data_IF_982719380949
#
_entry.id   IF_982719380949
#
_cell.length_a   1.000
_cell.length_b   1.000
_cell.length_c   1.000
_cell.angle_alpha   90.00
_cell.angle_beta   90.00
_cell.angle_gamma   90.00
#
_symmetry.space_group_name_H-M   'P 1'
#
loop_
_entity.id
_entity.type
_entity.pdbx_description
1 polymer ?
#
# COMPACT_ATOMS: atom_id res chain seq x y z
N UNK A 1 19.50 -47.67 19.99
CA UNK A 1 18.86 -46.46 20.77
C UNK A 1 19.81 -45.90 21.39
N UNK A 2 21.19 -45.88 21.36
CA UNK A 2 22.42 -46.21 21.86
C UNK A 2 23.18 -44.72 21.61
N UNK A 3 22.71 -44.56 20.03
CA UNK A 3 24.13 -43.67 19.47
C UNK A 3 23.60 -42.09 19.49
N UNK A 4 22.35 -41.59 19.74
CA UNK A 4 21.73 -40.50 20.17
C UNK A 4 22.39 -39.85 21.18
N UNK A 5 22.53 -40.48 22.31
CA UNK A 5 23.38 -39.49 24.09
C UNK A 5 24.27 -39.91 24.18
N UNK A 6 25.41 -40.20 23.17
CA UNK A 6 26.40 -39.68 23.45
C UNK A 6 27.09 -38.71 22.65
N UNK A 7 26.48 -37.65 21.63
CA UNK A 7 26.35 -36.46 21.08
C UNK A 7 25.91 -35.54 22.16
N UNK A 8 25.45 -35.97 22.68
CA UNK A 8 24.20 -35.03 23.25
C UNK A 8 25.02 -34.53 24.76
N UNK A 9 25.80 -35.70 25.30
CA UNK A 9 26.80 -35.41 26.49
C UNK A 9 27.94 -33.92 25.99
N UNK A 10 28.34 -34.76 24.76
CA UNK A 10 29.51 -33.46 24.03
C UNK A 10 29.20 -32.23 24.04
N UNK A 11 27.92 -32.16 23.75
CA UNK A 11 27.45 -30.85 22.88
C UNK A 11 27.09 -30.13 24.44
N UNK A 12 25.96 -30.48 25.28
CA UNK A 12 26.07 -29.80 26.56
C UNK A 12 27.27 -29.49 27.23
N UNK A 13 28.37 -30.12 27.57
CA UNK A 13 29.42 -29.57 27.79
C UNK A 13 30.19 -28.45 27.56
N UNK A 14 29.90 -28.72 25.45
CA UNK A 14 30.62 -27.30 25.37
C UNK A 14 29.52 -26.10 25.20
N UNK A 15 28.32 -26.65 25.88
CA UNK A 15 27.77 -25.07 25.88
C UNK A 15 27.75 -24.58 27.37
N UNK A 16 27.94 -25.65 28.45
CA UNK A 16 28.48 -24.65 29.66
C UNK A 16 29.63 -24.40 29.16
N UNK A 17 30.75 -25.03 29.22
CA UNK A 17 32.00 -24.39 29.42
C UNK A 17 31.86 -22.85 28.29
N UNK A 18 30.94 -22.56 27.34
CA UNK A 18 30.96 -21.59 26.51
C UNK A 18 30.15 -20.54 27.56
N UNK A 19 29.25 -20.52 27.96
CA UNK A 19 28.65 -19.67 28.81
C UNK A 19 29.11 -19.23 30.01
N UNK A 20 29.81 -19.99 30.68
CA UNK A 20 31.08 -19.62 31.79
C UNK A 20 32.13 -18.84 31.30
N UNK A 21 32.28 -18.60 30.16
CA UNK A 21 33.48 -18.64 29.64
C UNK A 21 33.08 -16.81 29.19
N UNK A 22 31.79 -16.86 29.03
CA UNK A 22 30.85 -15.40 28.85
C UNK A 22 30.43 -15.26 29.88
N UNK A 23 30.86 -15.38 31.44
CA UNK A 23 30.02 -14.92 32.24
C UNK A 23 28.36 -14.95 32.84
N UNK A 24 28.20 -15.78 31.71
CA UNK A 24 26.60 -16.51 31.45
C UNK A 24 26.13 -17.12 32.94
N UNK A 25 25.23 -17.19 33.68
CA UNK A 25 24.81 -17.67 34.55
C UNK A 25 24.15 -18.85 34.06
N UNK A 26 24.06 -20.38 34.47
CA UNK A 26 23.67 -21.19 33.74
C UNK A 26 22.28 -21.10 34.37
N UNK A 27 21.22 -21.24 33.16
CA UNK A 27 19.40 -20.74 32.97
C UNK A 27 19.50 -22.29 32.66
N UNK A 28 18.25 -22.84 33.32
CA UNK A 28 17.95 -24.12 32.40
C UNK A 28 17.00 -23.63 30.90
N UNK A 29 15.94 -22.52 30.59
CA UNK A 29 15.86 -21.99 29.70
C UNK A 29 16.67 -22.17 28.31
N UNK A 30 18.07 -21.15 28.79
CA UNK A 30 19.26 -20.95 28.01
C UNK A 30 19.42 -21.99 27.76
N UNK A 31 19.74 -23.32 28.33
CA UNK A 31 20.27 -24.18 28.31
C UNK A 31 19.80 -25.22 27.07
N UNK A 32 18.64 -25.28 27.14
CA UNK A 32 17.68 -25.53 26.70
C UNK A 32 17.55 -24.95 25.23
N UNK A 33 17.27 -23.89 24.89
CA UNK A 33 17.27 -23.26 23.84
C UNK A 33 18.32 -23.19 22.97
N UNK A 34 19.99 -23.26 23.42
CA UNK A 34 21.20 -24.14 22.77
C UNK A 34 20.85 -25.42 22.95
N UNK A 35 20.87 -26.27 23.62
CA UNK A 35 20.90 -27.91 22.83
C UNK A 35 19.71 -28.12 21.92
N UNK A 36 18.49 -27.08 21.87
CA UNK A 36 17.46 -27.32 20.68
C UNK A 36 18.19 -26.86 19.23
N UNK A 37 18.83 -25.89 19.39
CA UNK A 37 19.42 -25.31 18.17
C UNK A 37 20.96 -24.90 17.94
N UNK A 38 21.39 -26.18 17.99
CA UNK A 38 23.21 -26.42 18.27
C UNK A 38 23.92 -25.71 16.83
N UNK A 39 23.01 -25.04 15.74
CA UNK A 39 23.70 -24.42 14.53
C UNK A 39 23.03 -23.05 14.72
N UNK A 40 22.68 -22.09 15.73
CA UNK A 40 22.58 -21.06 16.05
C UNK A 40 23.51 -20.64 17.82
N UNK A 41 24.15 -21.30 18.25
CA UNK A 41 24.63 -21.55 19.75
C UNK A 41 25.28 -19.93 19.10
N UNK A 42 26.79 -19.84 18.84
CA UNK A 42 26.89 -18.32 18.77
C UNK A 42 26.46 -17.17 18.52
N UNK A 43 25.11 -17.46 17.62
CA UNK A 43 24.22 -15.93 17.81
C UNK A 43 23.52 -16.18 19.49
N UNK A 44 23.03 -17.11 19.41
CA UNK A 44 22.24 -16.88 20.75
C UNK A 44 22.90 -16.82 22.18
N UNK A 45 24.44 -17.30 21.91
CA UNK A 45 25.37 -17.09 23.32
C UNK A 45 25.40 -15.52 23.33
N UNK A 46 25.63 -14.58 21.92
CA UNK A 46 25.96 -13.60 21.72
C UNK A 46 24.71 -12.79 22.58
N UNK A 47 23.58 -13.38 21.87
CA UNK A 47 22.22 -12.46 22.26
C UNK A 47 22.38 -12.80 23.75
N UNK A 48 22.33 -13.99 24.80
CA UNK A 48 22.43 -13.97 25.83
C UNK A 48 22.95 -13.11 26.30
N UNK A 49 24.64 -12.78 25.89
CA UNK A 49 25.35 -12.09 26.69
C UNK A 49 25.12 -10.20 26.36
N UNK A 50 24.13 -10.03 25.77
CA UNK A 50 23.10 -8.48 25.31
C UNK A 50 22.48 -8.23 26.35
N UNK A 51 21.46 -9.74 26.32
CA UNK A 51 20.47 -8.94 27.26
C UNK A 51 21.10 -9.55 28.74
N UNK A 52 22.30 -9.99 29.03
CA UNK A 52 22.87 -9.50 30.10
C UNK A 52 23.50 -8.06 30.48
N UNK A 53 24.07 -7.58 29.66
CA UNK A 53 24.83 -6.41 29.42
C UNK A 53 23.30 -5.45 29.59
N UNK A 54 22.30 -5.64 29.29
CA UNK A 54 21.74 -4.60 29.10
C UNK A 54 20.17 -4.80 30.37
N UNK A 55 20.65 -5.99 31.45
CA UNK A 55 20.02 -6.34 32.43
C UNK A 55 18.82 -6.81 32.29
N UNK A 56 18.15 -7.61 31.44
CA UNK A 56 16.94 -7.74 30.45
C UNK A 56 16.78 -9.53 31.37
N UNK A 57 16.32 -9.51 31.62
CA UNK A 57 15.58 -11.21 32.82
C UNK A 57 15.31 -12.12 32.05
N UNK A 58 15.70 -13.09 31.68
CA UNK A 58 15.30 -14.10 30.85
C UNK A 58 13.92 -14.87 31.22
N UNK A 59 12.73 -14.39 31.10
CA UNK A 59 11.42 -15.01 31.97
C UNK A 59 10.96 -15.97 30.26
N UNK A 60 9.88 -16.62 30.75
CA UNK A 60 9.24 -17.87 29.69
C UNK A 60 8.72 -17.75 28.76
N UNK A 61 7.68 -15.87 28.57
CA UNK A 61 7.46 -15.10 27.13
C UNK A 61 8.92 -14.86 26.50
N UNK A 62 10.10 -14.17 26.71
CA UNK A 62 11.38 -13.86 26.37
C UNK A 62 11.69 -15.44 25.72
N UNK A 63 12.00 -16.65 26.96
CA UNK A 63 12.50 -17.38 26.36
C UNK A 63 11.46 -17.99 24.92
N UNK A 64 10.40 -18.31 25.30
CA UNK A 64 9.64 -18.53 23.72
C UNK A 64 9.58 -17.76 22.94
N UNK A 65 9.44 -16.34 22.74
CA UNK A 65 10.20 -15.66 21.59
C UNK A 65 11.26 -15.96 21.00
N UNK A 66 12.26 -15.93 21.80
CA UNK A 66 14.05 -16.56 20.95
C UNK A 66 13.55 -17.85 20.14
N UNK A 67 13.25 -18.73 21.04
CA UNK A 67 13.14 -19.96 20.67
C UNK A 67 12.36 -20.21 19.57
N UNK A 68 11.11 -19.30 19.10
CA UNK A 68 10.58 -18.92 17.58
C UNK A 68 10.95 -18.28 16.80
N UNK A 69 12.03 -17.78 17.17
CA UNK A 69 12.47 -16.94 16.45
C UNK A 69 14.40 -17.19 16.39
N UNK A 70 15.17 -17.89 16.47
CA UNK A 70 16.17 -18.11 17.25
C UNK A 70 17.33 -17.94 15.43
N UNK A 71 16.76 -17.64 14.25
CA UNK A 71 17.66 -17.57 13.70
C UNK A 71 17.75 -16.10 13.23
N UNK A 72 17.04 -14.63 14.13
CA UNK A 72 16.80 -14.04 14.30
C UNK A 72 17.77 -13.04 15.55
N UNK A 73 18.03 -14.04 16.23
CA UNK A 73 18.77 -13.69 17.29
C UNK A 73 20.23 -13.33 17.04
N UNK A 74 21.09 -12.58 15.90
CA UNK A 74 22.20 -11.68 15.58
C UNK A 74 21.72 -10.61 14.92
N UNK A 75 20.08 -10.39 14.36
CA UNK A 75 19.77 -9.07 14.02
C UNK A 75 19.00 -8.03 15.28
N UNK A 76 18.54 -9.34 16.64
CA UNK A 76 18.20 -8.69 17.84
C UNK A 76 19.42 -8.26 18.41
N UNK A 77 20.74 -8.57 18.57
CA UNK A 77 21.93 -8.28 18.92
C UNK A 77 22.26 -6.46 18.56
N UNK A 78 22.23 -7.02 17.12
CA UNK A 78 22.53 -5.65 16.21
C UNK A 78 21.73 -5.22 16.29
N UNK A 79 20.06 -5.02 16.83
CA UNK A 79 19.39 -3.66 16.99
C UNK A 79 19.54 -3.37 18.42
N UNK A 80 19.17 -4.22 19.50
CA UNK A 80 19.50 -4.03 20.98
C UNK A 80 20.95 -3.19 21.19
N UNK A 81 22.71 -3.71 20.57
CA UNK A 81 23.52 -2.43 20.54
C UNK A 81 23.12 -1.26 19.74
N UNK A 82 22.91 -0.94 18.91
CA UNK A 82 21.99 0.28 18.02
C UNK A 82 21.05 0.95 18.77
N UNK A 83 20.30 0.72 19.26
CA UNK A 83 19.05 1.25 20.52
C UNK A 83 20.15 1.98 21.34
N UNK A 84 21.26 1.27 22.46
CA UNK A 84 21.93 2.25 23.38
C UNK A 84 22.71 2.79 22.92
N UNK A 85 23.44 2.40 21.62
CA UNK A 85 24.41 3.44 21.21
C UNK A 85 23.70 4.95 20.50
N UNK A 86 22.48 4.54 20.66
CA UNK A 86 21.66 6.43 20.06
C UNK A 86 21.18 6.13 21.25
N UNK A 87 21.47 5.89 22.55
CA UNK A 87 20.49 6.07 23.64
C UNK A 87 18.79 5.84 23.99
N UNK A 88 18.46 5.02 23.22
CA UNK A 88 17.19 4.37 23.20
C UNK A 88 17.11 3.24 24.89
N UNK A 89 16.28 3.79 25.44
CA UNK A 89 16.07 2.35 26.23
C UNK A 89 15.44 1.15 25.88
N UNK A 90 16.08 -0.09 26.08
CA UNK A 90 15.01 -1.29 25.59
C UNK A 90 14.17 -1.59 26.22
N UNK A 91 13.80 -0.46 27.40
CA UNK A 91 12.33 -1.04 27.43
C UNK A 91 11.26 -0.64 27.32
N UNK A 92 11.94 0.68 26.68
CA UNK A 92 10.54 1.71 26.06
C UNK A 92 9.81 0.54 24.20
N UNK A 93 10.39 -0.43 24.67
CA UNK A 93 9.38 -1.13 22.95
C UNK A 93 9.60 -2.56 24.02
N UNK A 94 8.68 -3.42 23.72
CA UNK A 94 8.57 -4.63 24.34
C UNK A 94 9.72 -5.51 23.31
N UNK A 95 10.59 -6.64 24.66
CA UNK A 95 11.57 -7.76 23.76
C UNK A 95 10.75 -8.21 22.67
N UNK A 96 9.41 -9.07 22.89
CA UNK A 96 8.93 -9.39 21.80
C UNK A 96 8.59 -8.93 20.46
N UNK A 97 8.49 -7.33 20.00
CA UNK A 97 8.15 -6.61 19.19
C UNK A 97 9.30 -6.36 18.78
N UNK A 98 10.75 -6.32 19.49
CA UNK A 98 12.05 -6.65 19.17
C UNK A 98 12.49 -7.49 18.17
N UNK A 99 12.15 -8.77 18.79
CA UNK A 99 12.16 -10.04 18.21
C UNK A 99 11.30 -10.02 16.98
N UNK A 100 10.04 -9.49 16.76
CA UNK A 100 9.44 -9.45 15.18
C UNK A 100 10.43 -8.62 14.34
N UNK A 101 10.35 -7.51 14.86
CA UNK A 101 11.22 -6.84 13.85
C UNK A 101 12.09 -6.64 13.42
N UNK A 102 13.27 -7.49 14.09
CA UNK A 102 14.50 -8.00 13.96
C UNK A 102 14.68 -8.42 12.61
N UNK A 103 13.77 -9.13 11.98
CA UNK A 103 13.81 -9.29 10.38
C UNK A 103 13.86 -8.63 9.33
N UNK A 104 13.67 -6.86 9.34
CA UNK A 104 13.90 -5.98 9.07
C UNK A 104 15.08 -4.90 9.79
N UNK A 105 15.47 -5.60 10.64
CA UNK A 105 16.80 -4.83 11.42
C UNK A 105 17.52 -3.85 10.35
N UNK A 106 18.21 -3.59 9.36
CA UNK A 106 18.50 -3.03 8.40
C UNK A 106 17.64 -1.75 8.45
N UNK A 107 16.54 -1.98 7.53
CA UNK A 107 15.67 -0.59 7.28
C UNK A 107 15.26 -0.32 8.52
N UNK A 108 14.72 -0.86 9.64
CA UNK A 108 14.82 -0.30 10.89
C UNK A 108 16.07 0.58 11.33
N UNK A 109 16.92 0.15 11.12
CA UNK A 109 18.38 1.11 11.96
C UNK A 109 18.71 2.21 10.98
N UNK A 110 18.05 2.44 9.93
CA UNK A 110 18.46 3.43 8.74
C UNK A 110 17.29 4.19 8.75
N UNK A 111 15.81 3.97 9.05
CA UNK A 111 14.83 4.70 9.51
C UNK A 111 15.21 5.19 10.75
N UNK A 112 15.51 4.83 11.96
CA UNK A 112 16.03 5.68 12.75
C UNK A 112 16.92 6.44 13.19
N UNK A 113 18.02 6.04 12.41
CA UNK A 113 19.00 7.02 12.05
C UNK A 113 18.89 8.25 11.45
N UNK A 114 18.01 8.40 10.17
CA UNK A 114 17.38 9.01 9.54
C UNK A 114 16.62 10.35 10.61
N UNK A 115 15.49 9.67 11.80
CA UNK A 115 15.01 10.40 12.36
C UNK A 115 16.05 10.90 13.30
N UNK A 116 17.03 10.81 13.78
CA UNK A 116 18.10 11.03 14.46
C UNK A 116 18.47 12.29 14.35
N UNK A 117 18.86 12.31 13.35
CA UNK A 117 19.60 13.49 11.99
C UNK A 117 19.19 13.98 11.99
N UNK A 118 17.70 14.42 11.88
CA UNK A 118 16.42 15.74 11.86
C UNK A 118 15.93 16.10 13.26
N UNK A 119 16.49 15.63 13.84
CA UNK A 119 15.99 15.64 15.39
C UNK A 119 14.47 15.45 15.79
N UNK A 120 14.25 14.01 14.99
CA UNK A 120 12.79 13.70 15.01
C UNK A 120 12.42 12.50 15.87
N UNK A 121 13.35 11.52 16.38
CA UNK A 121 13.66 10.41 16.72
C UNK A 121 12.81 10.37 18.54
N UNK A 122 11.59 9.88 18.71
CA UNK A 122 11.08 10.42 20.23
C UNK A 122 10.47 9.13 19.72
N UNK A 123 9.65 8.92 20.98
CA UNK A 123 9.20 7.61 21.68
C UNK A 123 8.04 7.06 20.77
N UNK A 124 7.40 7.92 20.10
CA UNK A 124 5.93 8.30 19.56
C UNK A 124 6.48 7.43 17.98
N UNK A 125 7.47 8.08 17.19
CA UNK A 125 8.33 8.05 15.80
C UNK A 125 8.61 6.23 16.06
N UNK A 126 9.49 6.07 17.14
CA UNK A 126 9.96 5.06 17.53
C UNK A 126 9.53 3.48 17.30
N UNK A 127 7.50 3.89 18.13
CA UNK A 127 6.57 3.12 18.43
C UNK A 127 6.27 2.73 17.07
N UNK A 128 6.10 3.32 15.96
CA UNK A 128 5.45 3.60 14.76
C UNK A 128 6.62 2.57 13.77
N UNK A 129 7.97 2.95 13.78
CA UNK A 129 8.28 1.92 13.16
C UNK A 129 8.84 0.75 13.36
N UNK A 130 8.70 0.33 15.26
CA UNK A 130 8.40 -1.19 15.37
C UNK A 130 7.13 -1.02 14.94
N UNK A 131 5.97 -0.60 14.54
CA UNK A 131 4.91 -1.30 14.08
C UNK A 131 4.70 -1.71 12.71
N UNK A 132 5.71 -1.10 12.12
CA UNK A 132 5.99 -1.04 10.55
C UNK A 132 7.28 -1.08 10.29
N UNK A 133 8.01 -2.23 10.79
CA UNK A 133 9.64 -2.84 10.86
C UNK A 133 9.85 -2.00 8.97
N UNK A 134 9.32 -3.00 8.29
CA UNK A 134 9.55 -3.15 7.10
C UNK A 134 9.49 -1.75 5.76
N UNK A 135 8.14 -1.04 6.74
CA UNK A 135 8.24 0.78 6.36
C UNK A 135 8.96 1.35 6.82
N UNK A 136 9.77 1.41 7.94
CA UNK A 136 10.41 2.25 9.11
C UNK A 136 11.36 3.38 7.84
N UNK A 137 12.28 3.10 6.89
CA UNK A 137 12.84 3.54 6.25
C UNK A 137 11.83 4.93 5.12
N UNK A 138 11.01 4.35 4.45
CA UNK A 138 9.56 5.46 3.96
C UNK A 138 8.71 6.34 5.40
N UNK A 139 8.45 5.46 6.66
CA UNK A 139 7.72 6.44 7.57
C UNK A 139 9.26 7.43 8.03
N UNK A 140 10.35 7.61 8.05
CA UNK A 140 11.34 8.36 8.27
C UNK A 140 11.42 9.05 7.33
N UNK A 141 11.43 9.07 6.26
CA UNK A 141 11.24 10.07 4.84
C UNK A 141 10.14 11.08 5.09
N UNK A 142 9.15 10.05 5.18
CA UNK A 142 8.04 10.99 5.46
C UNK A 142 7.48 11.61 6.53
N UNK A 143 7.99 11.30 7.49
CA UNK A 143 8.00 11.92 8.82
C UNK A 143 9.07 13.48 8.49
N UNK A 144 10.22 13.51 8.26
CA UNK A 144 11.07 14.65 7.94
C UNK A 144 10.45 15.35 6.42
N UNK A 145 9.64 14.89 5.63
CA UNK A 145 8.96 15.29 4.91
C UNK A 145 8.13 16.56 5.34
N UNK A 146 7.32 16.41 6.06
CA UNK A 146 6.28 16.91 7.21
C UNK A 146 6.98 17.76 7.57
N UNK A 147 8.06 17.54 8.53
CA UNK A 147 8.65 18.37 9.39
C UNK A 147 9.21 19.90 8.52
N UNK A 148 9.76 19.19 7.02
CA UNK A 148 10.29 20.02 6.02
C UNK A 148 9.26 21.26 5.87
N UNK A 149 7.87 20.84 5.69
CA UNK A 149 7.14 21.57 5.48
C UNK A 149 6.06 22.15 6.82
N UNK A 150 6.98 22.30 7.79
CA UNK A 150 6.36 22.50 9.02
C UNK A 150 5.01 22.32 9.94
N UNK A 151 4.52 21.07 9.08
CA UNK A 151 3.78 19.95 9.74
C UNK A 151 3.44 19.64 10.98
N UNK A 152 2.42 19.65 12.40
CA UNK A 152 2.42 18.63 13.47
C UNK A 152 3.22 17.26 13.71
N UNK A 153 4.17 16.65 13.76
CA UNK A 153 4.84 16.04 13.30
C UNK A 153 3.95 14.54 14.39
N UNK A 154 3.67 14.83 15.14
CA UNK A 154 2.85 14.28 16.43
C UNK A 154 1.49 13.97 16.07
N UNK A 155 0.62 14.44 15.55
CA UNK A 155 -0.98 14.20 14.78
C UNK A 155 -0.46 13.21 13.73
N UNK A 156 0.39 13.74 13.01
CA UNK A 156 0.28 12.78 12.06
C UNK A 156 1.07 11.46 12.19
N UNK A 157 1.71 11.01 12.97
CA UNK A 157 2.15 9.78 13.87
C UNK A 157 1.29 8.90 14.43
N UNK A 158 0.07 9.80 15.15
CA UNK A 158 -0.94 9.73 16.47
C UNK A 158 -1.87 8.70 14.52
N UNK A 159 -2.00 9.32 13.82
CA UNK A 159 -2.68 8.99 12.48
C UNK A 159 -2.16 8.01 11.47
N UNK A 160 -0.91 8.04 11.46
CA UNK A 160 -0.43 6.51 10.64
C UNK A 160 -0.81 5.55 11.60
N UNK A 161 -0.54 5.47 13.20
CA UNK A 161 -0.62 4.06 13.72
C UNK A 161 -2.21 3.51 13.07
N UNK A 162 -2.79 4.50 12.89
CA UNK A 162 -4.59 4.16 12.32
C UNK A 162 -4.03 3.12 10.90
N UNK A 163 -3.53 2.68 10.37
CA UNK A 163 -3.48 1.97 9.22
C UNK A 163 -3.26 0.74 9.34
N UNK A 164 -4.04 0.03 8.71
CA UNK A 164 -3.58 -1.80 8.70
C UNK A 164 -1.89 -1.98 7.73
N UNK A 165 -1.64 -2.43 8.44
CA UNK A 165 0.06 -3.04 8.06
C UNK A 165 0.16 -3.35 6.45
N UNK A 166 -0.45 -4.09 5.53
CA UNK A 166 -0.78 -4.35 4.62
C UNK A 166 -1.47 -3.06 3.25
N UNK A 167 -1.45 -2.15 4.54
CA UNK A 167 -1.74 -0.83 3.31
C UNK A 167 -0.68 0.62 3.45
N UNK A 168 0.08 0.34 4.88
CA UNK A 168 0.78 1.47 5.42
C UNK A 168 1.96 1.96 3.75
N UNK A 169 2.86 1.02 3.43
CA UNK A 169 3.26 1.49 1.82
C UNK A 169 2.64 2.43 1.06
N UNK A 170 1.34 2.06 0.69
CA UNK A 170 0.42 3.17 -0.56
C UNK A 170 0.40 4.21 0.14
N UNK A 171 -0.45 4.20 1.50
CA UNK A 171 -0.51 5.42 2.54
C UNK A 171 0.76 6.32 2.07
N UNK A 172 1.86 5.94 2.44
CA UNK A 172 3.23 6.60 2.43
C UNK A 172 3.52 7.02 1.60
N UNK A 173 2.95 6.31 0.23
CA UNK A 173 3.72 7.02 -1.36
C UNK A 173 2.67 7.94 -1.59
N UNK A 174 1.47 7.96 -0.97
CA UNK A 174 0.44 8.77 -1.37
C UNK A 174 0.55 10.11 -0.38
N UNK A 175 0.61 9.70 0.59
CA UNK A 175 1.13 11.26 1.18
C UNK A 175 2.40 11.71 0.55
N UNK A 176 3.63 11.05 0.49
CA UNK A 176 4.77 11.57 -0.36
C UNK A 176 4.19 12.37 -1.34
N UNK A 177 3.21 11.49 -2.08
CA UNK A 177 3.00 12.64 -3.39
C UNK A 177 1.78 13.56 -3.51
N UNK A 178 1.40 14.11 -2.71
CA UNK A 178 0.11 15.34 -2.01
C UNK A 178 1.38 16.18 -1.25
N UNK A 179 1.92 16.13 -0.65
CA UNK A 179 3.63 16.86 -0.28
C UNK A 179 4.34 17.06 -1.46
N UNK A 180 4.52 16.93 -2.31
CA UNK A 180 5.46 16.65 -3.63
C UNK A 180 4.34 18.17 -3.91
N UNK A 181 3.27 17.54 -4.72
CA UNK A 181 2.41 18.23 -5.17
C UNK A 181 2.04 19.51 -4.56
N UNK A 182 2.08 19.90 -3.58
CA UNK A 182 1.46 20.78 -2.37
C UNK A 182 0.06 20.85 -2.17
N UNK A 183 -0.51 19.72 -2.24
CA UNK A 183 -1.84 18.74 -2.48
C UNK A 183 -2.55 18.75 -0.62
N UNK A 184 -1.08 18.56 -0.51
CA UNK A 184 -1.56 18.09 1.30
C UNK A 184 -2.32 18.75 2.01
N UNK A 185 -3.31 18.13 2.60
CA UNK A 185 -4.23 18.65 4.22
C UNK A 185 -4.57 17.69 4.66
N UNK A 186 -4.37 18.06 6.28
CA UNK A 186 -4.57 17.11 7.00
C UNK A 186 -5.79 16.19 7.35
N UNK A 187 -6.59 16.76 6.80
CA UNK A 187 -8.63 15.81 6.62
C UNK A 187 -8.01 14.83 5.43
N UNK A 188 -7.12 14.77 4.46
CA UNK A 188 -6.76 13.84 3.93
C UNK A 188 -6.35 12.02 4.60
N UNK A 189 -6.17 12.50 6.08
CA UNK A 189 -6.18 11.36 6.87
C UNK A 189 -7.25 10.61 7.11
N UNK A 190 -8.06 11.19 7.06
CA UNK A 190 -9.53 10.98 7.77
C UNK A 190 -10.06 10.46 5.66
N UNK A 191 -10.01 10.80 5.08
CA UNK A 191 -10.10 10.20 3.93
C UNK A 191 -9.39 8.85 3.24
N UNK A 192 -8.30 8.78 4.11
CA UNK A 192 -7.28 7.68 3.97
C UNK A 192 -7.60 6.32 4.54
N UNK A 193 -8.31 6.43 5.85
CA UNK A 193 -8.91 5.89 6.88
C UNK A 193 -10.04 5.20 6.41
N UNK A 194 -10.97 6.66 6.34
CA UNK A 194 -12.49 5.69 5.60
C UNK A 194 -12.27 4.39 4.48
N UNK A 195 -11.37 5.05 3.86
CA UNK A 195 -11.15 4.67 2.57
C UNK A 195 -9.90 3.70 2.37
N UNK A 196 -9.28 3.07 3.21
CA UNK A 196 -8.17 1.95 3.56
C UNK A 196 -8.62 0.66 2.69
N UNK A 197 -9.66 0.37 2.54
CA UNK A 197 -9.93 -0.92 1.74
C UNK A 197 -9.69 -0.82 0.28
N UNK A 198 -9.72 0.74 -0.37
CA UNK A 198 -9.57 1.41 -1.38
C UNK A 198 -8.37 2.02 -1.66
N UNK A 199 -7.55 1.83 -0.55
CA UNK A 199 -6.63 2.81 -1.21
C UNK A 199 -5.46 2.73 -2.44
N UNK A 200 -5.37 1.23 -2.26
CA UNK A 200 -4.11 0.93 -3.91
C UNK A 200 -4.98 1.54 -5.16
N UNK A 201 -6.57 1.60 -5.30
CA UNK A 201 -7.22 1.84 -6.56
C UNK A 201 -7.29 3.53 -6.49
N UNK A 202 -7.12 4.56 -5.42
CA UNK A 202 -6.93 6.04 -4.73
C UNK A 202 -5.50 6.24 -6.01
N UNK A 203 -4.98 5.87 -5.22
CA UNK A 203 -3.43 5.54 -5.32
C UNK A 203 -3.02 5.57 -6.97
N UNK A 204 -3.22 4.25 -7.29
CA UNK A 204 -3.53 4.07 -8.74
C UNK A 204 -3.39 5.38 -9.61
N UNK A 205 -5.12 5.87 -9.52
CA UNK A 205 -5.79 7.37 -10.38
C UNK A 205 -4.41 7.91 -10.24
N UNK A 206 -4.32 8.55 -8.51
CA UNK A 206 -3.30 10.13 -8.09
C UNK A 206 -2.40 9.73 -9.31
N UNK A 207 -1.47 8.75 -9.02
CA UNK A 207 -0.22 8.68 -10.07
C UNK A 207 -0.80 8.84 -11.49
N UNK A 208 -1.56 7.86 -11.74
CA UNK A 208 -1.88 8.63 -13.62
C UNK A 208 -2.35 10.11 -14.01
N UNK A 209 -2.82 10.69 -12.74
CA UNK A 209 -3.35 12.53 -13.25
C UNK A 209 -2.05 12.87 -12.83
N UNK A 210 -0.92 12.21 -12.21
CA UNK A 210 0.68 13.31 -11.35
C UNK A 210 1.19 13.09 -12.69
N UNK A 211 1.20 11.62 -13.45
CA UNK A 211 2.13 11.76 -14.55
C UNK A 211 1.34 12.67 -15.75
N UNK A 212 0.59 13.14 -15.45
CA UNK A 212 0.20 14.56 -16.65
C UNK A 212 -0.23 15.59 -15.95
N UNK A 213 0.16 15.62 -14.79
CA UNK A 213 0.08 17.45 -13.94
C UNK A 213 -1.09 17.46 -14.08
N UNK A 214 -2.22 16.52 -13.89
CA UNK A 214 -3.57 16.80 -13.27
C UNK A 214 -4.38 16.34 -12.24
N UNK A 215 -3.61 16.52 -11.41
CA UNK A 215 -3.86 15.80 -9.77
C UNK A 215 -4.21 17.18 -9.37
N UNK A 216 -5.35 17.03 -8.75
CA UNK A 216 -6.56 18.32 -8.00
C UNK A 216 -7.06 18.08 -6.73
N UNK A 217 -7.01 18.91 -5.83
CA UNK A 217 -8.31 18.35 -4.69
C UNK A 217 -9.07 17.98 -4.96
N UNK A 218 -9.92 18.22 -5.86
CA UNK A 218 -11.43 18.08 -6.41
C UNK A 218 -11.43 16.68 -6.53
N UNK A 219 -10.50 15.94 -6.92
CA UNK A 219 -10.32 14.13 -7.35
C UNK A 219 -10.52 13.96 -5.71
N UNK A 220 -9.82 14.36 -4.64
CA UNK A 220 -9.88 13.83 -3.38
C UNK A 220 -11.47 13.61 -2.82
N UNK A 221 -11.79 14.83 -2.64
CA UNK A 221 -13.32 15.09 -2.85
C UNK A 221 -14.18 14.21 -3.00
N UNK A 222 -14.09 14.14 -4.26
CA UNK A 222 -15.53 13.02 -4.60
C UNK A 222 -15.10 11.24 -4.75
N UNK A 223 -13.65 11.64 -4.48
CA UNK A 223 -13.34 9.58 -4.21
C UNK A 223 -13.55 9.31 -3.02
N UNK A 224 -13.96 10.69 -2.06
CA UNK A 224 -14.20 10.08 -0.90
C UNK A 224 -15.64 9.51 -0.95
N UNK A 225 -16.14 9.60 -1.79
CA UNK A 225 -17.87 9.30 -1.95
C UNK A 225 -17.89 8.35 -2.66
N UNK A 226 -16.84 7.85 -3.90
CA UNK A 226 -17.12 6.44 -4.99
C UNK A 226 -15.32 6.32 -5.29
N UNK A 227 -15.15 5.61 -4.00
CA UNK A 227 -13.93 5.08 -4.19
C UNK A 227 -13.36 4.12 -5.39
N UNK A 228 -14.22 3.50 -5.36
CA UNK A 228 -13.79 2.26 -6.02
C UNK A 228 -13.75 2.71 -7.71
N UNK A 229 -14.27 3.69 -7.63
CA UNK A 229 -14.34 3.87 -9.18
C UNK A 229 -12.99 4.96 -9.34
N UNK A 230 -12.07 5.27 -8.51
CA UNK A 230 -11.25 6.40 -8.63
C UNK A 230 -10.14 6.19 -9.47
N UNK A 231 -9.45 4.73 -9.58
CA UNK A 231 -8.42 4.73 -11.07
C UNK A 231 -9.55 4.87 -12.59
N UNK A 232 -10.58 4.29 -12.52
CA UNK A 232 -11.24 4.93 -14.00
C UNK A 232 -12.00 6.34 -14.05
N UNK A 233 -12.16 7.05 -12.56
CA UNK A 233 -12.47 8.46 -12.51
C UNK A 233 -11.23 9.54 -12.96
N UNK A 234 -9.30 8.93 -12.24
CA UNK A 234 -8.57 9.29 -13.30
C UNK A 234 -8.42 9.66 -14.83
N UNK A 235 -8.72 8.25 -15.45
CA UNK A 235 -8.81 8.27 -16.73
C UNK A 235 -9.75 9.02 -17.68
N UNK A 236 -10.99 8.99 -16.92
CA UNK A 236 -12.19 10.23 -17.28
C UNK A 236 -11.71 11.47 -17.37
N UNK A 237 -11.19 11.91 -16.03
CA UNK A 237 -10.77 13.24 -16.47
C UNK A 237 -9.70 13.60 -17.39
N UNK A 238 -8.61 12.68 -17.39
CA UNK A 238 -7.66 12.68 -18.39
C UNK A 238 -8.01 13.08 -20.14
N UNK A 239 -9.11 12.42 -20.26
CA UNK A 239 -9.90 11.90 -21.36
C UNK A 239 -10.91 13.42 -21.87
N UNK A 240 -11.66 13.72 -20.59
CA UNK A 240 -12.40 15.27 -20.56
C UNK A 240 -11.66 16.40 -20.77
N UNK A 241 -10.78 16.17 -20.35
CA UNK A 241 -9.66 17.53 -20.11
C UNK A 241 -8.99 17.93 -21.02
N UNK A 242 -8.73 16.71 -22.06
CA UNK A 242 -7.96 16.39 -23.21
C UNK A 242 -9.17 17.26 -24.22
N UNK A 243 -10.29 17.01 -24.24
CA UNK A 243 -11.27 17.43 -25.03
C UNK A 243 -11.89 18.64 -24.43
N UNK A 244 -11.26 19.54 -23.35
CA UNK A 244 -12.09 20.36 -23.06
C UNK A 244 -13.28 20.70 -22.51
N UNK A 245 -13.52 19.40 -21.78
CA UNK A 245 -15.27 19.16 -21.45
C UNK A 245 -15.72 19.77 -20.06
N UNK A 246 -14.39 19.34 -19.03
CA UNK A 246 -14.40 19.43 -17.65
C UNK A 246 -13.84 20.60 -17.47
N UNK A 247 -13.33 21.01 -16.26
CA UNK A 247 -12.29 21.57 -15.74
C UNK A 247 -11.89 20.85 -14.88
N UNK A 248 -10.97 20.18 -14.50
CA UNK A 248 -10.49 18.77 -13.39
C UNK A 248 -10.02 19.87 -12.10
N UNK A 249 -9.83 21.23 -11.83
CA UNK A 249 -9.72 21.58 -10.62
C UNK A 249 -11.20 21.83 -10.05
N UNK A 250 -12.43 22.16 -10.64
CA UNK A 250 -13.82 22.28 -10.52
C UNK A 250 -14.40 20.69 -10.17
N UNK A 251 -14.58 20.79 -8.54
CA UNK A 251 -14.98 19.14 -7.92
C UNK A 251 -17.06 19.18 -8.51
N UNK A 252 -17.26 20.48 -8.76
CA UNK A 252 -18.51 19.61 -9.70
C UNK A 252 -18.79 19.34 -11.08
N UNK A 253 -17.41 19.35 -11.53
CA UNK A 253 -17.02 18.68 -12.90
C UNK A 253 -17.21 17.47 -13.07
N UNK A 254 -16.04 17.03 -11.88
CA UNK A 254 -15.28 16.05 -11.79
C UNK A 254 -16.67 15.17 -10.95
N UNK A 255 -17.39 16.01 -10.25
CA UNK A 255 -18.53 14.90 -9.63
C UNK A 255 -19.58 14.44 -10.66
N UNK A 256 -19.90 15.01 -11.34
CA UNK A 256 -20.29 14.58 -12.95
C UNK A 256 -19.63 13.87 -13.62
N UNK A 257 -18.30 13.44 -13.66
CA UNK A 257 -17.87 12.63 -14.51
C UNK A 257 -17.50 11.55 -13.59
N UNK A 258 -17.62 11.52 -12.04
CA UNK A 258 -17.51 10.38 -11.35
C UNK A 258 -18.63 9.61 -11.20
N UNK A 259 -19.44 9.62 -11.59
CA UNK A 259 -20.85 9.08 -12.16
C UNK A 259 -20.74 8.05 -13.07
N UNK A 260 -19.47 8.18 -14.04
CA UNK A 260 -19.18 7.66 -15.14
C UNK A 260 -18.69 6.52 -14.87
N UNK A 261 -18.64 4.97 -15.25
CA UNK A 261 -18.21 4.00 -14.54
C UNK A 261 -17.51 3.62 -16.20
N UNK A 262 -16.66 2.19 -15.83
CA UNK A 262 -15.89 1.75 -16.91
C UNK A 262 -16.22 1.23 -18.45
N UNK A 263 -17.75 1.00 -18.85
CA UNK A 263 -18.22 0.98 -20.34
C UNK A 263 -18.71 2.64 -20.40
N UNK A 264 -18.92 3.62 -19.45
CA UNK A 264 -18.95 4.90 -20.24
C UNK A 264 -17.69 5.64 -20.45
N UNK A 265 -16.13 5.22 -19.54
CA UNK A 265 -15.02 5.40 -20.14
C UNK A 265 -14.44 4.75 -21.78
N UNK A 266 -15.17 4.17 -21.70
CA UNK A 266 -14.56 3.33 -23.04
C UNK A 266 -15.39 3.62 -24.32
N UNK A 267 -16.93 3.54 -23.96
CA UNK A 267 -17.56 4.26 -25.42
C UNK A 267 -17.39 5.79 -25.26
N UNK A 268 -17.27 7.11 -24.19
CA UNK A 268 -16.50 8.44 -24.66
C UNK A 268 -15.26 8.14 -25.36
N UNK A 269 -14.20 7.21 -25.07
CA UNK A 269 -12.75 6.94 -25.95
C UNK A 269 -13.26 6.53 -27.28
N UNK A 270 -13.82 5.76 -27.59
CA UNK A 270 -14.29 5.96 -29.18
C UNK A 270 -15.19 7.01 -29.58
N UNK A 271 -15.89 7.51 -28.63
CA UNK A 271 -16.09 8.74 -29.19
C UNK A 271 -15.08 9.83 -29.48
N UNK A 272 -14.41 9.85 -29.31
CA UNK A 272 -13.32 10.94 -28.89
C UNK A 272 -12.16 10.34 -30.71
N UNK A 273 -12.24 9.09 -30.52
CA UNK A 273 -11.32 8.48 -31.89
C UNK A 273 -12.57 9.26 -32.84
N UNK A 274 -13.56 9.17 -33.06
CA UNK A 274 -14.14 9.15 -34.01
C UNK A 274 -14.73 10.94 -34.39
N UNK A 275 -13.96 11.77 -33.53
CA UNK A 275 -13.95 13.32 -33.56
C UNK A 275 -15.67 13.42 -33.71
N UNK A 276 -16.28 12.67 -32.73
CA UNK A 276 -17.79 12.74 -32.00
C UNK A 276 -17.64 13.38 -30.62
N UNK A 277 -16.95 13.40 -29.89
CA UNK A 277 -16.71 13.50 -28.60
C UNK A 277 -16.91 15.37 -28.24
N UNK A 278 -18.44 15.61 -28.15
CA UNK A 278 -18.19 17.00 -28.21
C UNK A 278 -19.02 16.97 -26.47
N UNK A 279 -19.50 18.75 -26.16
CA UNK A 279 -20.13 19.08 -25.58
C UNK A 279 -21.86 18.20 -24.96
N UNK A 280 -22.12 18.61 -26.31
CA UNK A 280 -23.89 17.47 -26.54
C UNK A 280 -23.77 15.73 -26.43
N UNK A 281 -22.58 15.64 -26.91
CA UNK A 281 -22.66 13.95 -26.91
C UNK A 281 -22.02 13.68 -25.46
N UNK A 282 -21.14 14.31 -24.33
CA UNK A 282 -20.98 14.23 -23.42
C UNK A 282 -21.98 14.55 -22.50
N UNK A 283 -22.67 15.46 -22.45
CA UNK A 283 -24.11 15.59 -21.70
C UNK A 283 -25.12 14.51 -21.87
N UNK A 284 -25.31 13.73 -23.38
CA UNK A 284 -26.36 12.45 -23.08
C UNK A 284 -25.61 11.80 -22.26
N UNK A 285 -24.68 11.39 -22.47
CA UNK A 285 -23.52 10.58 -22.04
C UNK A 285 -23.63 10.55 -19.82
N UNK A 286 -23.66 11.48 -19.47
CA UNK A 286 -23.52 12.10 -18.89
C UNK A 286 -25.37 11.86 -17.95
N UNK A 287 -25.94 12.60 -18.61
CA UNK A 287 -27.39 13.23 -18.10
C UNK A 287 -28.37 12.03 -17.60
N UNK A 288 -28.29 10.60 -19.52
CA UNK A 288 -28.47 9.25 -19.22
C UNK A 288 -28.34 8.14 -18.03
N UNK A 289 -26.47 8.39 -17.93
CA UNK A 289 -25.62 7.19 -17.24
C UNK A 289 -26.04 6.20 -17.29
N UNK A 290 -26.42 5.42 -18.96
CA UNK A 290 -27.39 4.34 -19.34
C UNK A 290 -27.05 3.38 -18.67
N UNK A 291 -28.28 2.29 -17.76
CA UNK A 291 -27.70 1.03 -17.46
C UNK A 291 -26.77 -0.04 -18.55
N UNK A 292 -27.02 0.28 -19.74
CA UNK A 292 -26.43 -0.24 -20.89
C UNK A 292 -25.14 -0.28 -20.19
N UNK A 293 -24.20 1.05 -20.46
CA UNK A 293 -22.97 1.21 -20.35
C UNK A 293 -22.34 0.87 -18.75
N UNK A 294 -23.37 0.82 -18.31
CA UNK A 294 -22.80 -0.35 -16.74
C UNK A 294 -23.11 -1.45 -16.49
N UNK A 295 -23.75 -2.12 -17.99
CA UNK A 295 -24.50 -3.47 -17.73
C UNK A 295 -22.47 -4.23 -18.16
N UNK A 296 -22.56 -5.67 -16.77
CA UNK A 296 -21.45 -6.16 -16.77
C UNK A 296 -20.93 -7.10 -18.73
N UNK A 297 -22.09 -6.90 -19.19
CA UNK A 297 -21.51 -7.70 -20.47
C UNK A 297 -21.20 -6.68 -21.43
N UNK A 298 -21.28 -5.29 -21.41
CA UNK A 298 -20.78 -4.35 -22.29
C UNK A 298 -19.65 -3.78 -21.50
N UNK A 299 -19.66 -3.91 -20.47
CA UNK A 299 -17.99 -3.26 -19.89
C UNK A 299 -16.82 -4.76 -20.22
N UNK A 300 -17.37 -5.54 -20.40
CA UNK A 300 -16.27 -6.93 -20.52
C UNK A 300 -16.13 -6.99 -21.81
N UNK A 301 -17.34 -6.11 -22.85
CA UNK A 301 -16.46 -6.56 -24.37
C UNK A 301 -15.89 -5.51 -24.68
N UNK A 302 -15.91 -4.20 -24.21
CA UNK A 302 -15.80 -3.36 -24.47
C UNK A 302 -14.37 -3.32 -23.64
N UNK A 303 -13.92 -3.65 -22.86
CA UNK A 303 -12.77 -4.35 -22.18
C UNK A 303 -12.14 -4.89 -23.26
N UNK A 304 -12.49 -5.89 -23.77
CA UNK A 304 -11.89 -7.02 -24.85
C UNK A 304 -11.83 -6.77 -25.99
N UNK A 305 -12.05 -4.93 -26.43
CA UNK A 305 -12.44 -4.87 -27.70
C UNK A 305 -10.61 -4.65 -28.10
N UNK A 306 -10.26 -5.11 -29.68
CA UNK A 306 -9.38 -5.10 -30.33
C UNK A 306 -8.86 -3.66 -30.21
N UNK A 307 -7.33 -3.66 -30.05
CA UNK A 307 -6.28 -2.15 -29.85
C UNK A 307 -6.36 -1.26 -31.35
N UNK A 308 -7.12 -2.10 -32.29
CA UNK A 308 -7.11 -1.33 -33.94
C UNK A 308 -8.24 -1.16 -34.35
N UNK A 309 -9.19 -2.19 -33.75
CA UNK A 309 -10.71 -1.79 -34.49
C UNK A 309 -11.44 0.29 -33.76
N UNK A 310 -12.29 0.16 -34.64
CA UNK A 310 -12.76 1.50 -34.40
C UNK A 310 -14.15 1.45 -34.86
N UNK A 311 -15.04 1.74 -34.31
CA UNK A 311 -16.33 1.84 -34.50
C UNK A 311 -16.89 3.15 -35.60
N UNK A 312 -17.26 3.03 -36.75
CA UNK A 312 -17.76 4.34 -37.49
C UNK A 312 -18.38 5.10 -36.76
N UNK A 313 -18.50 6.16 -37.36
CA UNK A 313 -19.51 7.07 -36.85
C UNK A 313 -21.22 6.60 -36.86
N UNK A 314 -21.57 6.40 -37.83
CA UNK A 314 -23.17 5.87 -37.98
C UNK A 314 -23.47 5.07 -36.93
N UNK A 315 -22.53 3.83 -36.51
CA UNK A 315 -22.17 3.26 -35.60
C UNK A 315 -22.64 3.71 -34.17
N UNK A 316 -21.36 4.81 -34.08
CA UNK A 316 -21.60 5.39 -32.82
C UNK A 316 -22.86 6.18 -32.64
N UNK A 317 -23.32 7.15 -33.08
CA UNK A 317 -24.75 7.60 -33.48
C UNK A 317 -25.70 6.65 -33.09
N UNK A 318 -25.81 5.25 -34.23
CA UNK A 318 -27.01 4.75 -33.10
C UNK A 318 -26.67 4.32 -31.84
N UNK A 319 -25.61 3.64 -31.37
CA UNK A 319 -25.04 3.67 -30.02
C UNK A 319 -25.45 4.52 -29.54
N UNK A 320 -24.97 6.08 -29.42
CA UNK A 320 -25.98 7.25 -29.34
C UNK A 320 -27.35 7.08 -28.44
N UNK A 321 -27.68 6.72 -29.69
CA UNK A 321 -29.49 6.59 -29.42
C UNK A 321 -30.08 5.82 -28.27
N UNK A 322 -29.16 5.04 -28.30
CA UNK A 322 -29.87 3.56 -27.83
C UNK A 322 -29.49 3.96 -26.44
N UNK A 323 -28.36 4.47 -25.81
CA UNK A 323 -28.08 4.97 -24.20
C UNK A 323 -28.81 6.29 -23.83
N UNK A 324 -29.13 7.09 -25.05
CA UNK A 324 -30.52 8.04 -24.68
C UNK A 324 -31.94 8.18 -24.41
N UNK A 325 -32.74 6.44 -24.81
CA UNK A 325 -33.66 5.82 -24.65
C UNK A 325 -33.84 5.62 -23.00
N UNK A 326 -35.08 6.91 -22.88
CA UNK A 326 -35.74 6.98 -21.48
C UNK A 326 -36.17 5.39 -20.74
N UNK A 327 -36.46 4.74 -21.27
CA UNK A 327 -36.53 3.22 -20.71
C UNK A 327 -35.99 2.30 -22.02
N UNK A 328 -34.96 1.74 -21.95
CA UNK A 328 -33.97 0.91 -21.91
C UNK A 328 -34.77 -0.31 -21.82
N UNK A 329 -35.20 -1.02 -23.52
CA UNK A 329 -35.52 -2.55 -23.19
C UNK A 329 -34.48 -3.50 -23.20
N UNK A 330 -34.26 -4.68 -22.92
CA UNK A 330 -33.77 -5.39 -22.95
C UNK A 330 -33.17 -5.97 -24.48
N UNK A 331 -33.86 -5.68 -25.61
CA UNK A 331 -33.69 -5.36 -26.95
C UNK A 331 -32.65 -4.31 -27.28
N UNK A 332 -32.70 -3.05 -26.79
CA UNK A 332 -31.97 -1.92 -26.56
C UNK A 332 -30.60 -2.29 -26.55
N UNK A 333 -30.47 -3.55 -25.24
CA UNK A 333 -28.62 -3.81 -24.62
C UNK A 333 -28.33 -4.99 -25.80
N UNK A 334 -28.91 -5.74 -26.19
CA UNK A 334 -28.75 -7.17 -27.15
C UNK A 334 -28.50 -6.00 -28.59
N UNK A 335 -29.27 -4.93 -28.85
CA UNK A 335 -28.39 -4.22 -30.33
C UNK A 335 -27.48 -3.69 -29.76
N UNK A 336 -27.09 -3.64 -28.64
CA UNK A 336 -25.81 -2.34 -28.35
C UNK A 336 -24.87 -3.40 -28.09
N UNK A 337 -25.29 -4.45 -27.57
CA UNK A 337 -23.81 -5.66 -27.78
C UNK A 337 -23.59 -5.95 -28.79
N UNK A 338 -24.39 -6.76 -29.85
CA UNK A 338 -24.45 -7.34 -30.97
C UNK A 338 -23.40 -6.42 -31.70
N UNK A 339 -24.01 -5.31 -31.66
CA UNK A 339 -22.97 -3.82 -32.51
C UNK A 339 -21.27 -3.56 -32.05
N UNK A 340 -21.12 -4.51 -30.37
CA UNK A 340 -19.51 -4.32 -29.88
C UNK A 340 -19.01 -5.76 -30.57
N UNK A 341 -19.56 -7.06 -30.85
CA UNK A 341 -19.30 -8.16 -31.15
C UNK A 341 -18.69 -8.32 -32.42
N UNK A 342 -19.39 -7.56 -33.21
CA UNK A 342 -19.05 -7.49 -34.56
C UNK A 342 -17.59 -7.76 -34.96
N UNK A 343 -17.34 -6.55 -34.06
CA UNK A 343 -15.81 -5.73 -34.21
C UNK A 343 -15.10 -6.90 -33.37
N UNK A 344 -15.62 -8.26 -32.66
CA UNK A 344 -14.61 -9.13 -31.83
C UNK A 344 -14.14 -10.45 -33.13
N UNK A 345 -14.87 -10.24 -33.95
CA UNK A 345 -15.01 -11.62 -34.45
C UNK A 345 -13.96 -11.85 -35.95
N UNK A 346 -13.58 -10.70 -36.45
CA UNK A 346 -12.70 -10.05 -37.50
C UNK A 346 -10.97 -11.22 -37.68
N UNK A 347 -10.70 -11.67 -35.99
CA UNK A 347 -9.74 -12.47 -36.23
C UNK A 347 -9.47 -14.16 -36.50
N UNK A 348 -10.97 -14.60 -36.62
CA UNK A 348 -10.85 -15.82 -37.01
C UNK A 348 -11.05 -16.03 -38.46
N UNK A 349 -11.06 -15.15 -39.40
CA UNK A 349 -10.07 -15.62 -41.34
C UNK A 349 -9.14 -14.85 -41.25
N UNK A 350 -7.98 -16.06 -41.18
CA UNK A 350 -6.91 -15.94 -41.82
C UNK A 350 -6.57 -18.13 -42.31
N UNK A 351 -7.31 -18.34 -43.34
CA UNK A 351 -6.73 -19.57 -43.99
C UNK A 351 -5.12 -19.81 -43.76
#
# INVERSE_FOLDING_TARGET
>A
MTYLKFNQSGIKNKINSRLVSLGLESDERMIQTLEENPQYINRLTSLFSVLKKYNVVLNDLLHKAIASNVAQAGAVVDLLEFMHEVGIDPEFISLERVFVSAKSETTLKQGMQILKTNNSLDSASLNLMFAYPEESLLIADLIVNFQKHAYSTEKIIEKLHQFSEGKMSTVIELFTLLLSKNLYYFECFDIFLRQQKNIDKIYEGAKKLVAKDKLAPSYFEVIEKDPMNANILANIILLLDLASLIDYRKTEDVLIASKLGVGAFHFLTHLQHADMLDAENYNKVCRYNSPILNHPDVIKLFSSFPLFEEFDREELEKMLSLITKKTSADADLEEFIEMIEKHQFSSKQHP
#
